data_IF_793315156418
#
_entry.id   IF_793315156418
#
_cell.length_a   1.000
_cell.length_b   1.000
_cell.length_c   1.000
_cell.angle_alpha   90.00
_cell.angle_beta   90.00
_cell.angle_gamma   90.00
#
_symmetry.space_group_name_H-M   'P 1'
#
loop_
_entity.id
_entity.type
_entity.pdbx_description
1 polymer ?
#
# COMPACT_ATOMS: atom_id res chain seq x y z
N UNK A 1 -3.24 0.81 27.47
CA UNK A 1 -2.72 0.78 25.87
C UNK A 1 -3.45 1.99 24.91
N UNK A 2 -3.43 4.02 24.94
CA UNK A 2 -4.31 4.41 24.45
C UNK A 2 -4.04 4.54 22.73
N UNK A 3 -5.64 4.27 21.85
CA UNK A 3 -4.84 4.58 20.81
C UNK A 3 -4.21 5.58 20.51
N UNK A 4 -3.89 6.18 21.15
CA UNK A 4 -2.72 7.79 20.80
C UNK A 4 -1.42 6.99 20.90
N UNK A 5 -1.23 5.97 21.83
CA UNK A 5 0.14 5.15 21.59
C UNK A 5 0.91 4.33 20.60
N UNK A 6 -0.48 4.26 19.60
CA UNK A 6 0.41 3.62 18.15
C UNK A 6 0.73 4.62 16.94
N UNK A 7 1.77 4.90 17.26
CA UNK A 7 2.48 6.25 16.58
C UNK A 7 1.78 6.54 15.60
N UNK A 8 2.30 7.68 14.88
CA UNK A 8 1.85 8.10 13.63
C UNK A 8 1.79 6.95 12.55
N UNK A 9 2.91 6.16 11.85
CA UNK A 9 2.92 5.35 11.10
C UNK A 9 1.66 4.44 10.57
N UNK A 10 0.70 3.81 11.53
CA UNK A 10 -0.63 2.71 10.58
C UNK A 10 -1.70 4.05 10.10
N UNK A 11 -1.60 5.21 10.65
CA UNK A 11 -2.66 6.27 9.67
C UNK A 11 -1.98 6.72 8.60
N UNK A 12 -0.93 7.08 8.56
CA UNK A 12 0.01 7.54 7.41
C UNK A 12 0.12 6.29 6.62
N UNK A 13 0.63 5.21 6.97
CA UNK A 13 0.34 3.57 6.02
C UNK A 13 -0.80 3.79 5.50
N UNK A 14 -1.97 4.02 6.04
CA UNK A 14 -3.73 3.95 5.64
C UNK A 14 -3.21 5.30 4.69
N UNK A 15 -2.96 6.78 4.60
CA UNK A 15 -2.94 7.60 3.79
C UNK A 15 -1.92 7.39 2.51
N UNK A 16 -1.06 6.51 2.82
CA UNK A 16 0.09 6.33 1.65
C UNK A 16 -0.51 5.30 0.76
N UNK A 17 -0.71 4.13 1.17
CA UNK A 17 -1.58 3.19 0.53
C UNK A 17 -2.82 3.39 -0.12
N UNK A 18 -3.95 4.17 0.38
CA UNK A 18 -5.04 5.17 -0.38
C UNK A 18 -4.46 5.62 -1.51
N UNK A 19 -3.31 6.96 -1.47
CA UNK A 19 -3.09 7.58 -2.52
C UNK A 19 -2.46 6.99 -3.30
N UNK A 20 -1.33 5.74 -3.68
CA UNK A 20 -0.50 4.87 -4.35
C UNK A 20 -2.16 4.02 -4.68
N UNK A 21 -3.08 3.48 -4.19
CA UNK A 21 -3.94 2.88 -4.61
C UNK A 21 -5.27 3.63 -5.99
N UNK A 22 -5.01 5.00 -5.31
CA UNK A 22 -5.79 6.30 -6.07
C UNK A 22 -4.97 6.72 -7.74
N UNK A 23 -3.40 6.63 -7.55
CA UNK A 23 -2.73 6.89 -8.16
C UNK A 23 -2.82 5.86 -9.39
N UNK A 24 -2.83 4.55 -8.46
CA UNK A 24 -2.73 2.85 -9.32
C UNK A 24 -3.98 3.22 -10.46
N UNK A 25 -5.22 3.55 -10.18
CA UNK A 25 -6.49 3.32 -10.65
C UNK A 25 -6.53 4.41 -11.96
N UNK A 26 -6.18 5.77 -11.10
CA UNK A 26 -6.24 6.56 -12.40
C UNK A 26 -5.39 6.30 -13.35
N UNK A 27 -3.95 5.90 -13.33
CA UNK A 27 -3.40 5.40 -14.46
C UNK A 27 -3.55 3.85 -15.43
N UNK A 28 -4.36 3.01 -14.53
CA UNK A 28 -5.49 2.10 -15.08
C UNK A 28 -6.46 2.34 -15.65
N UNK A 29 -7.21 3.61 -15.62
CA UNK A 29 -8.27 4.04 -15.96
C UNK A 29 -9.79 3.07 -16.04
N UNK A 30 -9.75 2.18 -14.67
CA UNK A 30 -10.84 1.41 -14.27
C UNK A 30 -10.69 0.60 -12.93
N UNK A 31 -11.76 0.78 -12.66
CA UNK A 31 -11.97 0.61 -11.40
C UNK A 31 -12.35 -1.23 -11.23
N UNK A 32 -11.58 -2.37 -11.18
CA UNK A 32 -11.47 -3.89 -10.99
C UNK A 32 -12.30 -4.13 -9.83
N UNK A 33 -13.00 -5.42 -9.62
CA UNK A 33 -13.17 -5.99 -8.68
C UNK A 33 -12.13 -6.30 -7.44
N UNK A 34 -10.71 -6.34 -7.69
CA UNK A 34 -9.78 -6.46 -6.39
C UNK A 34 -9.46 -5.43 -6.07
N UNK A 35 -9.81 -4.27 -6.65
CA UNK A 35 -9.40 -2.68 -5.88
C UNK A 35 -9.35 -2.80 -4.22
N UNK A 36 -10.79 -3.86 -3.41
CA UNK A 36 -10.46 -4.04 -1.83
C UNK A 36 -9.11 -4.72 -1.04
N UNK A 37 -8.34 -5.89 -2.12
CA UNK A 37 -7.49 -6.11 -1.94
C UNK A 37 -5.75 -5.49 -2.15
N UNK A 38 -6.64 -4.39 -3.86
CA UNK A 38 -5.08 -3.75 -4.33
C UNK A 38 -4.86 -2.69 -3.12
N UNK A 39 -5.97 -2.35 -2.40
CA UNK A 39 -5.90 -1.14 -1.58
C UNK A 39 -5.41 -2.02 -0.13
N UNK A 40 -5.35 -2.91 -0.19
CA UNK A 40 -5.20 -3.64 1.75
C UNK A 40 -3.96 -3.63 1.23
N UNK A 41 -3.08 -4.59 0.17
CA UNK A 41 -2.25 -4.41 -0.16
C UNK A 41 -1.03 -3.75 -0.38
N UNK A 42 -1.75 -2.11 -0.73
CA UNK A 42 -0.62 -1.20 -0.95
C UNK A 42 -0.83 -0.78 0.70
N UNK A 43 -1.64 -0.59 1.70
CA UNK A 43 -1.66 -0.14 2.99
C UNK A 43 -0.77 -0.93 3.76
N UNK A 44 -0.87 -2.53 3.60
CA UNK A 44 -0.01 -2.98 4.39
C UNK A 44 1.73 -3.52 4.15
N UNK A 45 1.71 -3.16 2.61
CA UNK A 45 2.81 -2.66 2.04
C UNK A 45 3.43 -1.27 2.78
N UNK A 46 2.88 -0.22 2.79
CA UNK A 46 3.43 1.18 3.18
C UNK A 46 3.52 0.62 4.50
N UNK A 47 2.89 -0.28 5.62
CA UNK A 47 3.11 -0.56 6.75
C UNK A 47 4.17 -1.13 7.06
N UNK A 48 4.91 -2.40 6.58
CA UNK A 48 6.44 -3.14 5.95
C UNK A 48 6.97 -2.01 5.78
N UNK A 49 6.78 -1.07 4.63
CA UNK A 49 8.07 -0.03 3.87
C UNK A 49 8.28 0.28 5.07
N UNK A 50 7.50 1.43 5.91
CA UNK A 50 8.28 1.65 7.01
C UNK A 50 8.97 1.41 7.89
N UNK A 51 8.97 0.25 8.36
CA UNK A 51 8.99 -0.63 9.38
C UNK A 51 11.02 -1.04 8.58
N UNK A 52 10.90 -1.26 7.30
CA UNK A 52 12.23 -1.62 6.96
C UNK A 52 12.96 0.09 7.02
N UNK A 53 12.20 1.21 6.59
CA UNK A 53 13.20 2.30 6.25
C UNK A 53 13.98 2.50 7.98
N UNK A 54 12.69 2.29 8.83
CA UNK A 54 13.30 2.33 10.19
C UNK A 54 14.81 1.60 10.63
N UNK A 55 15.00 0.50 9.65
CA UNK A 55 16.46 0.16 9.82
C UNK A 55 17.36 -0.25 8.91
N UNK A 56 16.81 0.73 7.31
CA UNK A 56 17.89 1.17 6.47
C UNK A 56 17.77 2.25 6.43
N UNK A 57 17.39 3.59 6.89
CA UNK A 57 17.65 4.84 6.80
C UNK A 57 16.56 5.10 6.06
N UNK A 58 16.02 6.34 6.26
CA UNK A 58 14.77 7.08 5.05
C UNK A 58 15.54 8.78 4.70
N UNK A 59 15.69 9.10 3.64
CA UNK A 59 15.74 10.38 3.12
C UNK A 59 14.84 11.28 3.69
N UNK A 60 13.67 10.84 3.55
CA UNK A 60 11.95 11.47 3.73
C UNK A 60 11.30 10.66 4.83
N UNK A 61 11.15 11.13 5.62
CA UNK A 61 10.65 11.30 7.11
C UNK A 61 9.66 12.03 7.68
N UNK A 62 8.35 11.75 7.84
CA UNK A 62 7.80 12.47 8.79
C UNK A 62 7.01 12.07 10.18
N UNK A 63 8.43 12.45 10.98
CA UNK A 63 7.94 12.47 12.31
C UNK A 63 8.98 10.85 12.62
N UNK A 64 8.45 9.82 12.61
CA UNK A 64 8.72 8.24 12.86
C UNK A 64 8.59 7.48 11.23
N UNK A 65 7.66 8.29 10.44
CA UNK A 65 7.13 7.54 9.25
C UNK A 65 8.43 7.44 8.12
N UNK A 66 8.78 6.11 7.87
CA UNK A 66 9.22 6.34 6.50
C UNK A 66 9.07 6.53 5.05
N UNK A 67 8.51 7.35 4.27
CA UNK A 67 7.82 8.20 3.72
C UNK A 67 8.08 7.20 2.31
N UNK A 68 9.65 7.13 1.79
CA UNK A 68 10.42 6.67 0.73
C UNK A 68 10.22 5.09 0.73
N UNK A 69 10.90 4.08 2.26
CA UNK A 69 10.00 2.74 2.28
C UNK A 69 8.61 2.56 2.21
N UNK A 70 7.74 3.25 3.02
CA UNK A 70 6.30 2.92 3.03
C UNK A 70 5.67 3.08 1.24
N UNK A 71 6.13 3.90 0.82
CA UNK A 71 5.73 4.31 -1.01
C UNK A 71 6.43 2.97 -1.81
N UNK A 72 7.53 2.75 -1.89
CA UNK A 72 8.08 1.38 -2.60
C UNK A 72 7.83 0.07 -2.61
N UNK A 73 7.37 -0.12 -1.08
CA UNK A 73 6.56 -1.19 -0.62
C UNK A 73 5.35 -1.37 -0.77
N UNK A 74 4.40 -0.34 -0.42
CA UNK A 74 3.36 -0.06 -1.40
C UNK A 74 2.68 -0.21 -2.68
N UNK A 75 4.34 0.31 -3.49
CA UNK A 75 3.91 -0.03 -5.19
C UNK A 75 4.24 -1.45 -5.07
N UNK A 76 5.03 -2.15 -4.45
CA UNK A 76 5.05 -3.84 -4.51
C UNK A 76 3.92 -4.31 -3.92
N UNK A 77 3.50 -4.15 -2.78
CA UNK A 77 2.05 -5.04 -2.88
C UNK A 77 1.25 -4.52 -3.82
N UNK A 78 0.61 -3.33 -4.27
CA UNK A 78 0.17 -3.35 -5.18
C UNK A 78 0.49 -3.90 -6.80
N UNK A 79 2.15 -4.24 -7.04
CA UNK A 79 1.96 -5.18 -8.18
C UNK A 79 1.89 -5.94 -7.91
N UNK A 80 1.95 -7.11 -6.60
CA UNK A 80 1.59 -8.57 -6.83
C UNK A 80 0.08 -8.53 -6.99
N UNK A 81 -0.59 -7.73 -6.30
CA UNK A 81 -2.19 -8.06 -6.50
C UNK A 81 -2.39 -7.60 -8.01
N UNK A 82 -1.89 -6.63 -8.86
CA UNK A 82 -1.56 -6.62 -10.52
C UNK A 82 -1.41 -7.73 -10.48
N UNK A 83 -0.44 -8.50 -11.25
CA UNK A 83 0.01 -9.68 -11.56
C UNK A 83 -1.08 -10.56 -11.10
N UNK A 84 -1.31 -11.01 -9.84
CA UNK A 84 -1.90 -12.01 -9.54
C UNK A 84 -3.67 -11.63 -10.44
N UNK A 85 -4.00 -10.65 -10.37
CA UNK A 85 -5.00 -10.30 -10.96
C UNK A 85 -5.40 -10.73 -12.46
N UNK A 86 -3.72 -10.68 -13.20
CA UNK A 86 -3.76 -11.34 -14.38
C UNK A 86 -3.72 -12.67 -14.43
N UNK A 87 -3.44 -13.12 -13.60
CA UNK A 87 -3.91 -15.16 -13.45
C UNK A 87 -5.03 -15.87 -12.96
N UNK A 88 -5.93 -15.17 -12.71
CA UNK A 88 -7.35 -14.92 -12.08
C UNK A 88 -8.13 -15.72 -13.17
N UNK A 89 -9.13 -17.05 -12.66
CA UNK A 89 -10.21 -17.40 -13.39
C UNK A 89 -10.40 -15.85 -14.22
N UNK A 90 -10.83 -15.92 -15.66
CA UNK A 90 -11.65 -15.69 -16.35
C UNK A 90 -13.06 -16.12 -15.93
N UNK A 91 -13.78 -14.80 -15.18
CA UNK A 91 -15.51 -15.38 -14.93
C UNK A 91 -16.06 -17.09 -15.36
N UNK A 92 -16.52 -17.49 -14.24
CA UNK A 92 -17.60 -18.57 -14.94
C UNK A 92 -18.84 -17.83 -15.70
N UNK A 93 -18.66 -18.68 -16.91
CA UNK A 93 -19.63 -18.13 -17.68
C UNK A 93 -21.41 -18.62 -16.95
N UNK A 94 -22.06 -17.98 -17.14
CA UNK A 94 -23.36 -17.70 -16.09
C UNK A 94 -24.47 -16.82 -16.64
#
# INVERSE_FOLDING_TARGET
MTLADIGTAPVLSVVVGVFHTALYVLVRGRIGARLPLTLLAAVLGAFAGQALGARLGDPLRLGDYSLVWGSIVAWAGILIIAVASTLGPARPDR
#
